data_IF_437512988649
#
_entry.id   IF_437512988649
#
_cell.length_a   1.000
_cell.length_b   1.000
_cell.length_c   1.000
_cell.angle_alpha   90.00
_cell.angle_beta   90.00
_cell.angle_gamma   90.00
#
_symmetry.space_group_name_H-M   'P 1'
#
loop_
_entity.id
_entity.type
_entity.pdbx_description
1 polymer ?
#
# COMPACT_ATOMS: atom_id res chain seq x y z
N UNK A 1 4.70 -17.70 15.55
CA UNK A 1 6.07 -18.28 15.99
C UNK A 1 6.05 -19.64 16.42
N UNK A 2 7.29 -20.62 16.11
CA UNK A 2 7.46 -21.58 16.22
C UNK A 2 8.24 -21.87 17.15
N UNK A 3 9.10 -22.23 18.21
CA UNK A 3 9.50 -22.40 18.91
C UNK A 3 10.55 -23.93 18.80
N UNK A 4 12.06 -24.02 18.99
CA UNK A 4 12.76 -25.20 18.93
C UNK A 4 12.87 -25.33 20.64
N UNK A 5 12.66 -26.10 21.23
CA UNK A 5 13.63 -26.80 22.42
C UNK A 5 14.30 -28.58 22.55
N UNK A 6 15.51 -28.29 23.11
CA UNK A 6 16.06 -29.47 23.55
C UNK A 6 16.12 -29.67 25.33
N UNK A 7 16.00 -29.07 25.93
CA UNK A 7 15.79 -29.31 27.54
C UNK A 7 14.75 -28.33 27.78
N UNK A 8 14.50 -28.54 29.48
CA UNK A 8 13.04 -27.94 30.10
C UNK A 8 13.40 -26.82 30.97
N UNK A 9 12.67 -26.31 31.08
CA UNK A 9 12.66 -25.11 32.31
C UNK A 9 13.52 -25.71 33.35
N UNK A 10 14.57 -24.51 34.00
CA UNK A 10 14.88 -25.23 35.12
C UNK A 10 16.22 -26.13 34.77
N UNK A 11 16.65 -26.56 33.55
CA UNK A 11 18.04 -27.30 32.93
C UNK A 11 18.84 -26.83 33.93
N UNK A 12 20.65 -27.22 33.35
CA UNK A 12 21.49 -26.17 33.54
C UNK A 12 22.20 -25.74 32.27
N UNK A 13 21.83 -26.20 31.18
CA UNK A 13 22.21 -26.07 29.61
C UNK A 13 21.34 -26.65 29.02
N UNK A 14 21.28 -26.04 27.74
CA UNK A 14 20.39 -26.20 26.30
C UNK A 14 19.67 -25.65 25.73
N UNK A 15 18.44 -25.79 25.25
CA UNK A 15 18.12 -24.60 24.65
C UNK A 15 15.98 -24.72 24.57
N UNK A 16 15.76 -23.62 25.35
CA UNK A 16 14.17 -23.68 25.51
C UNK A 16 13.31 -22.86 24.66
N UNK A 17 12.51 -22.51 25.03
CA UNK A 17 11.20 -21.87 24.69
C UNK A 17 11.42 -20.74 25.11
N UNK A 18 11.09 -19.49 24.94
CA UNK A 18 11.35 -17.88 26.03
C UNK A 18 10.57 -18.62 26.77
N UNK A 19 10.91 -17.50 27.78
CA UNK A 19 10.13 -17.28 28.87
C UNK A 19 8.63 -16.04 28.55
N UNK A 20 9.13 -15.06 27.80
CA UNK A 20 8.45 -14.01 27.31
C UNK A 20 8.83 -13.83 25.81
N UNK A 21 7.76 -13.00 25.05
CA UNK A 21 8.69 -12.38 24.07
C UNK A 21 7.51 -11.53 23.20
N UNK A 22 7.72 -10.70 22.68
CA UNK A 22 7.12 -8.99 22.55
C UNK A 22 7.25 -9.24 20.64
N UNK A 23 6.40 -8.81 19.82
CA UNK A 23 6.76 -7.89 18.48
C UNK A 23 6.77 -6.54 18.53
N UNK A 24 7.72 -6.38 17.64
CA UNK A 24 8.42 -4.94 17.66
C UNK A 24 8.16 -4.15 16.17
N UNK A 25 7.95 -3.16 15.62
CA UNK A 25 8.12 -2.68 14.41
C UNK A 25 8.53 -1.23 14.40
N UNK A 26 9.54 -0.70 13.20
CA UNK A 26 10.22 -0.33 12.96
C UNK A 26 9.75 1.23 12.70
N UNK A 27 9.47 2.29 13.82
CA UNK A 27 8.81 3.70 13.24
C UNK A 27 9.55 4.33 11.86
N UNK A 28 10.32 3.98 12.18
CA UNK A 28 11.57 5.12 11.32
C UNK A 28 12.26 5.54 12.35
N UNK A 29 12.25 5.49 13.60
CA UNK A 29 13.36 6.68 14.28
C UNK A 29 14.03 5.64 15.53
N UNK A 30 12.89 4.65 15.78
CA UNK A 30 13.30 3.37 16.74
C UNK A 30 12.06 2.41 16.43
N UNK A 31 12.17 1.29 17.57
CA UNK A 31 11.80 0.54 17.79
C UNK A 31 10.15 0.73 18.62
N UNK A 32 8.84 0.40 18.61
CA UNK A 32 7.65 0.51 19.11
C UNK A 32 7.22 -1.05 19.29
N UNK A 33 6.23 -1.30 20.17
CA UNK A 33 5.52 -2.52 20.10
C UNK A 33 4.46 -2.24 19.43
N UNK A 34 3.90 -3.42 18.88
CA UNK A 34 2.56 -3.70 18.03
C UNK A 34 1.46 -2.88 19.16
N UNK A 35 0.39 -2.81 18.90
CA UNK A 35 -0.66 -2.08 19.61
C UNK A 35 -1.73 -3.71 19.23
N UNK A 36 -2.92 -3.26 20.12
CA UNK A 36 -3.57 -4.46 20.86
C UNK A 36 -3.53 -6.26 20.16
N UNK A 37 -1.76 -6.87 20.31
CA UNK A 37 -1.89 -8.14 20.53
C UNK A 37 -2.52 -8.69 21.00
N UNK A 38 -2.86 -10.07 20.60
CA UNK A 38 -4.24 -11.06 20.71
C UNK A 38 -3.66 -12.29 21.93
N UNK A 39 -2.25 -11.70 21.99
CA UNK A 39 -1.03 -12.38 23.16
C UNK A 39 -0.05 -13.22 22.32
N UNK A 40 1.25 -13.41 23.29
CA UNK A 40 2.19 -14.19 22.77
C UNK A 40 2.72 -15.89 23.75
N UNK A 41 1.96 -16.38 22.83
CA UNK A 41 2.08 -17.98 23.65
C UNK A 41 3.50 -18.28 23.57
N UNK A 42 3.98 -19.49 24.33
CA UNK A 42 4.94 -19.93 24.39
C UNK A 42 4.85 -21.47 23.91
N UNK A 43 3.91 -21.70 23.68
CA UNK A 43 3.10 -23.47 23.43
C UNK A 43 4.74 -24.30 23.08
N UNK A 44 4.88 -25.09 23.32
CA UNK A 44 6.01 -26.02 22.62
C UNK A 44 5.16 -26.81 21.83
N UNK A 45 5.78 -27.34 20.60
CA UNK A 45 6.16 -28.30 19.59
C UNK A 45 4.47 -27.45 18.22
N UNK A 46 4.12 -26.34 18.64
CA UNK A 46 3.05 -25.95 18.22
C UNK A 46 3.50 -24.51 17.58
N UNK A 47 2.65 -23.85 16.49
CA UNK A 47 2.64 -22.31 15.81
C UNK A 47 2.24 -21.11 16.80
N UNK A 48 2.78 -20.31 18.06
CA UNK A 48 2.36 -19.15 18.62
C UNK A 48 1.93 -17.90 17.60
N UNK A 49 0.59 -18.19 17.53
CA UNK A 49 0.08 -17.36 16.50
C UNK A 49 -0.41 -16.04 17.64
N UNK A 50 -0.05 -14.51 16.43
CA UNK A 50 -0.46 -13.30 17.59
C UNK A 50 -0.93 -12.45 16.32
N UNK A 51 -2.31 -12.15 16.18
CA UNK A 51 -2.64 -10.81 15.77
C UNK A 51 -2.39 -9.63 16.44
N UNK A 52 -2.38 -8.76 15.60
CA UNK A 52 -2.17 -7.01 16.45
C UNK A 52 -2.40 -6.01 15.45
N UNK A 53 -3.26 -4.84 15.90
CA UNK A 53 -3.05 -3.50 15.13
C UNK A 53 -2.30 -3.97 13.82
N UNK A 54 -2.34 -3.47 12.35
CA UNK A 54 -1.59 -3.53 11.46
C UNK A 54 -0.92 -2.44 11.25
N UNK A 55 0.92 -2.74 11.29
CA UNK A 55 1.34 -1.46 10.92
C UNK A 55 2.45 -1.51 9.79
N UNK A 56 2.52 0.07 9.03
CA UNK A 56 3.23 0.21 7.84
C UNK A 56 4.56 0.33 8.08
N UNK A 57 5.86 -1.07 8.06
CA UNK A 57 6.72 -1.10 8.52
C UNK A 57 7.96 -1.82 7.46
N UNK A 58 9.08 -1.02 7.16
CA UNK A 58 10.14 -1.46 6.66
C UNK A 58 11.03 -2.61 7.41
N UNK A 59 10.98 -2.61 8.82
CA UNK A 59 10.98 -3.59 9.63
C UNK A 59 10.06 -4.20 10.19
N UNK A 60 9.99 -5.41 11.07
CA UNK A 60 9.38 -5.75 12.28
C UNK A 60 10.48 -7.18 12.74
N UNK A 61 10.66 -7.32 14.21
CA UNK A 61 11.17 -8.27 15.17
C UNK A 61 10.22 -8.79 15.89
N UNK A 62 10.77 -9.47 16.40
CA UNK A 62 10.11 -10.46 17.60
C UNK A 62 11.88 -10.06 18.88
N UNK A 63 11.74 -9.42 20.39
CA UNK A 63 11.95 -9.86 21.24
C UNK A 63 11.52 -10.60 21.96
N UNK A 64 12.65 -11.59 22.16
CA UNK A 64 12.76 -12.81 23.16
C UNK A 64 13.56 -12.82 23.99
N UNK A 65 12.72 -13.36 25.43
CA UNK A 65 13.49 -13.35 26.92
C UNK A 65 13.90 -14.74 27.06
N UNK A 66 15.05 -15.33 27.28
CA UNK A 66 15.12 -16.64 27.83
C UNK A 66 14.42 -17.21 29.27
N UNK A 67 14.92 -18.12 29.73
CA UNK A 67 14.92 -18.47 31.09
C UNK A 67 16.56 -18.68 31.24
N UNK A 68 16.72 -18.54 32.69
CA UNK A 68 18.09 -19.09 32.80
C UNK A 68 18.79 -20.03 32.09
N UNK A 69 20.19 -19.97 32.34
CA UNK A 69 21.00 -20.96 31.78
C UNK A 69 20.44 -21.69 30.25
N UNK A 70 19.48 -21.50 30.05
CA UNK A 70 19.21 -21.91 28.27
C UNK A 70 18.96 -21.01 27.42
N UNK A 71 19.31 -20.94 25.69
CA UNK A 71 19.40 -20.49 24.86
C UNK A 71 17.85 -20.13 24.54
N UNK A 72 17.68 -19.29 23.56
CA UNK A 72 16.05 -19.29 23.17
C UNK A 72 16.03 -19.82 21.66
N UNK A 73 15.67 -21.20 21.49
CA UNK A 73 15.64 -21.56 20.08
C UNK A 73 13.88 -20.97 19.51
N UNK A 74 14.18 -20.94 17.76
CA UNK A 74 13.04 -20.73 17.24
C UNK A 74 13.40 -21.12 15.84
N UNK A 75 12.08 -22.15 15.22
CA UNK A 75 12.40 -22.64 14.66
C UNK A 75 11.74 -22.27 13.16
N UNK A 76 10.63 -21.77 13.34
CA UNK A 76 10.18 -20.76 12.06
C UNK A 76 9.79 -19.17 12.77
N UNK A 77 9.67 -18.13 12.07
CA UNK A 77 8.48 -17.36 11.83
C UNK A 77 7.77 -16.93 10.59
N UNK A 78 7.14 -17.25 11.06
CA UNK A 78 5.73 -16.67 9.60
C UNK A 78 5.14 -15.01 10.01
N UNK A 79 5.41 -13.92 9.13
CA UNK A 79 4.83 -12.93 9.34
C UNK A 79 3.80 -12.70 7.94
N UNK A 80 2.54 -12.33 7.93
CA UNK A 80 1.87 -11.82 6.97
C UNK A 80 1.83 -10.45 7.05
N UNK A 81 1.48 -9.85 5.96
CA UNK A 81 0.92 -8.65 5.77
C UNK A 81 -0.26 -9.11 4.40
N UNK A 82 -1.18 -7.79 4.89
CA UNK A 82 -2.57 -7.45 4.42
C UNK A 82 -2.27 -7.35 2.85
N UNK A 83 -2.99 -8.27 1.98
CA UNK A 83 -3.09 -7.93 0.68
C UNK A 83 -3.91 -6.62 0.53
N UNK A 84 -3.30 -5.50 -0.62
CA UNK A 84 -3.95 -4.49 -0.99
C UNK A 84 -5.51 -4.91 -1.95
N UNK A 85 -6.32 -3.77 -1.36
CA UNK A 85 -7.81 -4.58 -1.75
C UNK A 85 -8.07 -3.81 -3.16
N UNK A 86 -7.58 -2.90 -3.57
CA UNK A 86 -7.41 -2.56 -4.66
C UNK A 86 -6.08 -1.94 -5.62
N UNK A 87 -5.66 -1.63 -6.77
CA UNK A 87 -4.33 -1.40 -7.41
C UNK A 87 -5.30 0.41 -8.26
N UNK A 88 -4.62 1.48 -7.68
CA UNK A 88 -4.81 2.67 -8.36
C UNK A 88 -4.82 2.69 -9.98
N UNK A 89 -5.95 2.96 -10.93
CA UNK A 89 -5.83 2.59 -12.41
C UNK A 89 -4.70 3.16 -12.90
N UNK A 90 -4.12 2.71 -14.22
CA UNK A 90 -3.24 3.30 -15.09
C UNK A 90 -3.38 3.63 -16.17
N UNK A 91 -3.65 4.92 -16.51
CA UNK A 91 -4.14 5.54 -17.48
C UNK A 91 -3.07 5.84 -18.36
N UNK A 92 -2.52 6.17 -19.32
CA UNK A 92 -1.14 6.33 -20.33
C UNK A 92 -2.01 6.94 -21.43
N UNK A 93 -2.02 8.25 -21.79
CA UNK A 93 -1.82 8.50 -23.36
C UNK A 93 -1.05 8.32 -24.13
N UNK A 94 -1.32 8.70 -25.63
CA UNK A 94 0.02 8.31 -26.14
C UNK A 94 -0.51 8.89 -27.89
N UNK A 95 0.26 9.38 -28.10
CA UNK A 95 -0.37 9.68 -29.87
C UNK A 95 -0.28 8.72 -30.72
N UNK A 96 -0.70 8.11 -31.88
CA UNK A 96 -0.84 7.47 -33.32
C UNK A 96 0.95 7.25 -33.59
N UNK A 97 0.88 5.82 -33.46
CA UNK A 97 2.56 5.27 -33.82
C UNK A 97 3.24 5.38 -32.60
N UNK A 98 3.29 6.41 -31.55
CA UNK A 98 4.17 6.47 -30.28
C UNK A 98 3.71 5.20 -29.15
N UNK A 99 4.92 5.01 -29.45
CA UNK A 99 5.13 3.99 -27.95
C UNK A 99 5.09 3.99 -26.93
N UNK A 100 4.01 4.60 -25.82
CA UNK A 100 4.51 5.78 -24.46
C UNK A 100 5.84 4.75 -23.27
N UNK A 101 6.14 5.48 -22.62
CA UNK A 101 6.81 5.12 -21.68
C UNK A 101 5.50 4.42 -20.55
N UNK A 102 5.69 3.41 -19.85
CA UNK A 102 4.38 3.11 -18.62
C UNK A 102 5.34 3.13 -17.34
N UNK A 103 4.87 3.52 -15.92
CA UNK A 103 5.21 3.96 -15.03
C UNK A 103 5.81 2.78 -14.24
N UNK A 104 7.34 3.10 -13.49
CA UNK A 104 7.93 1.74 -13.35
C UNK A 104 7.19 1.19 -11.64
N UNK A 105 6.34 2.13 -11.26
CA UNK A 105 5.77 1.95 -10.36
C UNK A 105 3.87 2.27 -10.15
N UNK A 106 3.44 1.65 -9.48
CA UNK A 106 2.10 1.58 -9.07
C UNK A 106 1.07 1.59 -7.69
N UNK A 107 0.38 2.50 -7.49
CA UNK A 107 0.21 2.51 -5.97
C UNK A 107 -0.83 1.37 -5.87
N UNK A 108 -0.49 0.72 -4.74
CA UNK A 108 -1.26 0.15 -4.10
C UNK A 108 -2.38 0.49 -2.48
N UNK A 109 -3.51 0.13 -3.07
CA UNK A 109 -4.57 0.87 -1.50
C UNK A 109 -4.79 -0.83 -0.43
N UNK A 110 -4.69 -0.62 0.42
CA UNK A 110 -4.64 -1.47 1.68
C UNK A 110 -6.52 -1.31 2.22
N UNK A 111 -7.08 -1.68 2.99
CA UNK A 111 -8.53 -1.44 3.38
C UNK A 111 -8.90 -0.69 4.29
N UNK A 112 -7.78 -0.39 5.46
CA UNK A 112 -7.45 0.85 5.67
C UNK A 112 -7.33 2.10 5.19
N UNK A 113 -6.75 2.35 3.88
CA UNK A 113 -6.83 3.34 3.25
C UNK A 113 -5.29 3.66 3.37
N UNK A 114 -4.70 3.47 3.57
CA UNK A 114 -2.81 2.90 3.83
C UNK A 114 -2.43 2.94 1.81
N UNK A 115 -2.02 3.93 1.86
CA UNK A 115 -1.03 3.20 0.17
C UNK A 115 0.43 2.95 0.17
N UNK A 116 0.56 2.33 -0.56
CA UNK A 116 1.88 2.26 -0.91
C UNK A 116 2.68 1.95 -2.50
N UNK A 117 3.77 2.49 -2.67
CA UNK A 117 3.93 1.63 -4.23
C UNK A 117 4.78 1.36 -4.14
N UNK A 118 4.30 -0.28 -5.34
CA UNK A 118 5.03 -1.51 -5.16
C UNK A 118 5.79 -1.37 -6.73
N UNK A 119 7.10 -1.61 -7.49
CA UNK A 119 7.79 -1.63 -8.78
C UNK A 119 6.87 -2.85 -9.39
N UNK A 120 7.00 -2.17 -10.41
CA UNK A 120 6.08 -2.53 -11.35
C UNK A 120 7.09 -2.98 -13.04
N UNK A 121 6.73 -4.47 -13.74
CA UNK A 121 7.03 -4.69 -14.82
C UNK A 121 6.54 -5.01 -15.82
N UNK A 122 5.85 -4.45 -16.86
CA UNK A 122 5.25 -4.22 -17.75
C UNK A 122 5.47 -5.59 -18.89
N UNK A 123 4.49 -5.63 -19.17
CA UNK A 123 4.61 -6.43 -21.36
C UNK A 123 4.69 -5.28 -22.21
N UNK A 124 5.78 -5.69 -23.13
CA UNK A 124 6.04 -4.85 -24.52
C UNK A 124 4.91 -4.40 -24.79
N UNK A 125 4.87 -2.78 -25.26
CA UNK A 125 4.05 -2.22 -26.47
C UNK A 125 4.47 -2.26 -27.74
N UNK A 126 4.23 -3.08 -28.65
CA UNK A 126 4.73 -2.55 -30.11
C UNK A 126 4.16 -1.41 -30.84
N UNK A 127 4.95 -1.06 -32.30
CA UNK A 127 4.32 0.15 -32.64
C UNK A 127 2.69 -0.20 -33.35
N UNK A 128 2.86 -1.91 -33.84
CA UNK A 128 1.32 -1.91 -34.33
C UNK A 128 0.23 -1.85 -33.33
N UNK A 129 0.03 -2.26 -31.87
CA UNK A 129 -0.71 -1.74 -30.88
C UNK A 129 -1.33 -0.39 -30.99
N UNK A 130 -0.01 0.60 -30.87
CA UNK A 130 -0.49 1.97 -30.99
C UNK A 130 -0.75 2.43 -32.63
N UNK A 131 -0.74 1.56 -33.85
CA UNK A 131 -0.83 2.02 -34.95
C UNK A 131 -1.96 2.76 -35.72
N UNK A 132 -2.74 3.04 -34.70
CA UNK A 132 -4.66 3.70 -34.85
C UNK A 132 -4.78 4.23 -33.85
N UNK A 133 -4.96 5.56 -33.99
CA UNK A 133 -5.66 6.84 -33.46
C UNK A 133 -7.17 6.41 -32.91
N UNK A 134 -7.49 7.12 -31.69
CA UNK A 134 -8.77 6.44 -31.54
C UNK A 134 -9.38 5.13 -31.28
N UNK A 135 -7.92 4.48 -30.26
CA UNK A 135 -7.91 3.16 -29.87
C UNK A 135 -7.64 3.26 -28.48
N UNK A 136 -7.68 2.24 -27.63
CA UNK A 136 -7.02 1.58 -26.40
C UNK A 136 -6.40 0.34 -26.31
N UNK A 137 -5.35 0.04 -25.56
CA UNK A 137 -4.51 -1.19 -25.48
C UNK A 137 -3.87 -1.25 -24.04
N UNK A 138 -4.59 -2.79 -23.67
CA UNK A 138 -4.60 -2.66 -22.41
C UNK A 138 -3.24 -3.85 -22.02
N UNK A 139 -2.54 -3.23 -20.84
CA UNK A 139 -0.99 -3.57 -20.63
C UNK A 139 -1.00 -4.60 -19.87
N UNK A 140 -0.81 -5.68 -19.51
CA UNK A 140 -0.70 -6.76 -18.49
C UNK A 140 0.98 -5.95 -17.99
N UNK A 141 0.99 -6.04 -16.34
CA UNK A 141 1.76 -5.89 -15.65
C UNK A 141 2.50 -7.13 -14.74
N UNK A 142 3.19 -7.56 -13.77
CA UNK A 142 3.32 -7.78 -12.61
C UNK A 142 4.13 -6.98 -11.89
N UNK A 143 3.81 -6.62 -10.54
CA UNK A 143 4.33 -6.22 -9.32
C UNK A 143 5.37 -6.95 -8.93
N UNK A 144 6.89 -6.60 -8.32
CA UNK A 144 7.32 -7.80 -7.64
C UNK A 144 7.35 -7.65 -6.06
N UNK A 145 7.01 -7.09 -5.08
CA UNK A 145 6.58 -7.26 -3.83
C UNK A 145 4.91 -7.06 -3.36
N UNK A 146 4.16 -7.21 -2.86
CA UNK A 146 4.11 -8.36 -3.17
C UNK A 146 3.86 -9.12 -4.77
N UNK A 147 3.73 -9.99 -5.31
CA UNK A 147 3.60 -10.23 -6.81
C UNK A 147 1.87 -10.29 -7.09
N UNK A 148 1.52 -9.31 -7.74
CA UNK A 148 0.46 -9.02 -8.10
C UNK A 148 0.07 -8.37 -9.88
N UNK A 149 -0.88 -8.78 -10.53
CA UNK A 149 -0.91 -9.30 -11.87
C UNK A 149 -1.85 -7.53 -11.96
N UNK A 150 -1.51 -6.84 -12.43
CA UNK A 150 -2.15 -5.15 -12.53
C UNK A 150 -2.00 -4.98 -14.25
N UNK A 151 -2.99 -4.06 -14.36
CA UNK A 151 -3.26 -3.60 -15.96
C UNK A 151 -3.47 -2.13 -15.78
N UNK A 152 -2.52 -1.68 -17.20
CA UNK A 152 -2.46 -0.27 -17.62
C UNK A 152 -3.27 -0.17 -18.58
N UNK A 153 -3.88 1.14 -19.02
CA UNK A 153 -4.57 1.14 -20.48
C UNK A 153 -4.01 2.20 -21.06
N UNK A 154 -3.16 2.40 -22.41
CA UNK A 154 -3.14 3.27 -22.91
C UNK A 154 -3.79 3.46 -23.82
N UNK A 155 -4.20 4.98 -24.28
CA UNK A 155 -5.01 5.73 -24.84
C UNK A 155 -4.00 6.33 -26.44
N UNK A 156 -4.26 5.58 -27.42
CA UNK A 156 -3.85 6.37 -28.36
C UNK A 156 -4.66 7.17 -29.05
N UNK A 157 -4.39 8.33 -29.14
CA UNK A 157 -4.95 9.87 -29.25
C UNK A 157 -5.06 10.17 -31.11
N UNK A 158 -5.66 10.39 -31.73
CA UNK A 158 -5.70 11.17 -33.14
C UNK A 158 -4.85 12.25 -32.98
N UNK A 159 -5.00 13.07 -31.92
CA UNK A 159 -3.99 14.40 -31.54
C UNK A 159 -3.91 14.57 -30.38
N UNK A 160 -2.73 15.68 -30.47
CA UNK A 160 -2.29 15.96 -28.66
C UNK A 160 -3.20 17.41 -28.22
N UNK A 161 -4.11 18.14 -29.22
CA UNK A 161 -4.66 18.71 -28.94
C UNK A 161 -6.28 18.08 -27.89
N UNK A 162 -5.87 18.64 -26.80
CA UNK A 162 -6.74 17.75 -26.45
C UNK A 162 -7.08 18.88 -24.97
N UNK A 163 -8.28 18.53 -24.57
CA UNK A 163 -8.66 19.34 -23.26
C UNK A 163 -9.54 18.29 -21.84
N UNK A 164 -8.79 18.72 -20.52
CA UNK A 164 -9.51 18.15 -19.64
C UNK A 164 -11.46 18.59 -19.59
N UNK A 165 -12.04 17.17 -19.75
CA UNK A 165 -13.49 17.40 -19.18
C UNK A 165 -13.53 17.07 -17.86
N UNK A 166 -12.99 16.16 -17.07
CA UNK A 166 -13.38 15.99 -15.75
C UNK A 166 -12.27 15.54 -14.81
N UNK A 167 -12.11 15.34 -13.89
CA UNK A 167 -11.46 14.91 -13.13
C UNK A 167 -11.77 14.01 -11.65
N UNK A 168 -12.09 12.52 -11.77
CA UNK A 168 -12.17 11.77 -11.17
C UNK A 168 -12.05 11.92 -9.60
N UNK A 169 -13.13 11.63 -8.89
CA UNK A 169 -13.33 12.06 -7.61
C UNK A 169 -12.46 10.87 -6.69
N UNK A 170 -11.18 11.13 -6.03
CA UNK A 170 -10.42 9.67 -5.20
C UNK A 170 -10.96 9.79 -3.87
N UNK A 171 -11.49 8.54 -3.39
CA UNK A 171 -12.08 7.75 -2.26
C UNK A 171 -11.19 7.35 -1.01
N UNK A 172 -10.70 8.13 -0.14
CA UNK A 172 -9.71 7.82 0.92
C UNK A 172 -9.92 7.58 2.31
N UNK A 173 -9.78 6.44 2.51
CA UNK A 173 -10.09 5.63 3.89
C UNK A 173 -8.65 6.38 5.16
N UNK A 174 -8.72 6.46 5.72
CA UNK A 174 -7.98 6.83 7.44
C UNK A 174 -8.25 5.88 8.80
N UNK A 175 -7.25 5.87 9.95
CA UNK A 175 -8.02 5.85 11.09
C UNK A 175 -8.11 6.84 12.24
N UNK A 176 -9.09 6.59 12.49
CA UNK A 176 -8.63 8.47 13.74
C UNK A 176 -7.33 8.51 14.03
N UNK A 177 -7.45 10.08 14.22
CA UNK A 177 -5.52 10.32 14.70
C UNK A 177 -4.51 10.73 13.59
N UNK A 178 -4.93 9.45 12.80
CA UNK A 178 -4.18 9.45 11.29
C UNK A 178 -4.52 10.07 10.15
N UNK A 179 -3.33 10.99 9.66
CA UNK A 179 -3.82 11.60 8.71
C UNK A 179 -4.00 10.87 7.12
N UNK A 180 -4.66 11.27 6.28
CA UNK A 180 -4.97 10.48 5.30
C UNK A 180 -3.57 10.41 4.64
N UNK A 181 -3.73 9.87 3.64
CA UNK A 181 -2.61 9.80 2.80
C UNK A 181 -2.95 10.17 1.03
N UNK A 182 -3.20 11.22 1.19
CA UNK A 182 -3.14 12.00 0.25
C UNK A 182 -2.57 11.55 -1.17
N UNK A 183 -3.16 11.53 -2.39
CA UNK A 183 -2.57 11.08 -3.88
C UNK A 183 -1.90 12.46 -4.19
N UNK A 184 -0.75 12.26 -4.66
CA UNK A 184 -0.14 13.75 -5.26
C UNK A 184 -0.58 13.44 -6.90
N UNK A 185 -1.64 12.15 -7.63
CA UNK A 185 -2.38 12.57 -8.86
C UNK A 185 -3.49 12.30 -8.94
N UNK A 186 -4.35 12.16 -9.98
CA UNK A 186 -5.59 12.64 -9.95
C UNK A 186 -5.93 11.68 -11.42
N UNK A 187 -7.00 11.03 -11.76
CA UNK A 187 -7.10 10.63 -13.14
C UNK A 187 -8.24 11.32 -13.92
N UNK A 188 -7.77 11.94 -14.87
CA UNK A 188 -8.25 13.10 -15.78
C UNK A 188 -8.97 12.21 -17.09
N UNK A 189 -10.11 13.06 -17.36
CA UNK A 189 -10.64 12.35 -18.57
C UNK A 189 -10.44 13.79 -19.50
N UNK A 190 -10.25 13.53 -20.69
CA UNK A 190 -10.36 14.19 -22.42
C UNK A 190 -11.39 14.27 -22.64
N UNK A 191 -11.97 15.17 -23.63
CA UNK A 191 -12.81 15.27 -24.54
C UNK A 191 -13.08 14.29 -25.81
N UNK A 192 -11.73 13.62 -25.99
CA UNK A 192 -11.03 12.95 -26.92
C UNK A 192 -11.83 11.38 -26.22
N UNK A 193 -12.63 11.47 -24.69
CA UNK A 193 -12.91 10.21 -24.55
C UNK A 193 -10.80 9.33 -23.26
N UNK A 194 -9.98 9.85 -24.01
CA UNK A 194 -8.61 9.50 -23.14
C UNK A 194 -8.86 9.82 -21.71
N UNK A 195 -7.64 8.84 -21.03
CA UNK A 195 -7.45 9.52 -19.67
C UNK A 195 -5.75 9.20 -19.50
N UNK A 196 -5.78 9.88 -18.53
CA UNK A 196 -4.20 10.27 -17.62
C UNK A 196 -4.77 10.20 -16.53
N UNK A 197 -3.81 9.46 -15.77
CA UNK A 197 -3.52 9.12 -14.08
C UNK A 197 -2.22 9.54 -13.71
N UNK A 198 -1.73 10.39 -14.33
CA UNK A 198 -0.41 11.02 -13.97
C UNK A 198 -0.26 12.46 -13.58
N UNK A 199 -2.16 13.54 -13.92
CA UNK A 199 -2.13 14.57 -13.50
C UNK A 199 -1.81 14.92 -12.21
N UNK A 200 -1.22 15.89 -12.06
CA UNK A 200 -0.79 16.48 -10.33
C UNK A 200 -1.80 17.55 -10.07
N UNK A 201 -1.81 17.20 -8.92
CA UNK A 201 -3.05 17.86 -7.71
C UNK A 201 -2.39 18.53 -6.71
N UNK A 202 -2.82 19.48 -6.53
CA UNK A 202 -2.83 20.63 -5.30
C UNK A 202 -4.04 19.98 -4.15
N UNK A 203 -3.20 19.20 -3.73
CA UNK A 203 -4.86 19.26 -2.01
C UNK A 203 -4.63 20.45 -1.30
N UNK A 204 -5.50 20.81 -0.62
CA UNK A 204 -6.17 21.72 0.66
C UNK A 204 -4.96 20.79 1.75
N UNK A 205 -4.78 21.96 2.72
CA UNK A 205 -4.33 21.23 4.14
C UNK A 205 -5.57 20.29 5.12
N UNK A 206 -5.14 19.57 5.78
CA UNK A 206 -6.43 18.32 6.23
C UNK A 206 -5.80 19.12 8.34
N UNK A 207 -6.81 19.71 8.49
CA UNK A 207 -6.49 20.28 9.81
C UNK A 207 -6.70 18.89 10.65
N UNK A 208 -5.99 18.62 11.59
CA UNK A 208 -5.94 17.38 12.44
C UNK A 208 -7.01 17.18 13.01
N UNK A 209 -8.44 18.23 13.27
CA UNK A 209 -9.50 17.94 14.10
C UNK A 209 -10.64 17.42 13.13
N UNK A 210 -9.93 17.03 11.82
CA UNK A 210 -10.90 16.84 10.31
C UNK A 210 -11.06 15.03 10.77
N UNK A 211 -9.93 14.53 10.89
CA UNK A 211 -9.50 13.24 10.94
C UNK A 211 -9.24 12.67 12.43
N UNK A 212 -9.55 13.36 13.26
CA UNK A 212 -9.55 12.92 15.12
C UNK A 212 -10.64 11.94 15.20
N UNK A 213 -11.47 11.82 14.72
CA UNK A 213 -12.94 11.06 14.81
C UNK A 213 -13.05 10.53 13.89
N UNK A 214 -14.06 9.07 13.67
CA UNK A 214 -15.15 8.54 12.63
C UNK A 214 -15.87 9.35 12.13
N UNK A 215 -16.06 9.56 10.52
CA UNK A 215 -16.68 10.27 10.15
C UNK A 215 -15.82 10.01 8.79
N UNK A 216 -17.21 10.91 7.90
CA UNK A 216 -16.72 11.85 6.30
C UNK A 216 -16.55 13.06 5.88
N UNK A 217 -15.70 13.33 5.29
CA UNK A 217 -15.49 14.77 4.92
C UNK A 217 -14.53 14.91 3.64
N UNK A 218 -14.51 15.95 2.91
CA UNK A 218 -13.93 16.36 1.71
C UNK A 218 -13.24 17.57 1.39
N UNK A 219 -12.13 16.94 0.82
CA UNK A 219 -10.76 17.74 0.31
C UNK A 219 -10.78 18.05 -1.04
N UNK A 220 -10.32 19.68 -0.90
CA UNK A 220 -11.18 20.14 -2.15
C UNK A 220 -9.10 20.22 -2.78
N UNK A 221 -9.52 19.75 -3.95
CA UNK A 221 -7.84 20.46 -4.86
C UNK A 221 -8.01 20.66 -5.80
N UNK A 222 -7.26 20.95 -6.38
CA UNK A 222 -6.70 21.92 -7.87
C UNK A 222 -5.46 20.91 -8.88
N UNK A 223 -5.93 20.87 -9.99
CA UNK A 223 -4.42 20.30 -10.76
C UNK A 223 -3.47 21.24 -11.47
N UNK A 224 -2.67 20.69 -11.01
CA UNK A 224 -1.69 21.56 -10.87
C UNK A 224 -1.08 22.76 -12.50
N UNK A 225 -1.12 24.03 -12.17
CA UNK A 225 -1.09 24.77 -13.67
C UNK A 225 -2.42 25.04 -14.09
N UNK A 226 -3.62 24.87 -13.48
CA UNK A 226 -4.94 24.88 -14.36
C UNK A 226 -5.66 25.56 -12.93
N UNK A 227 -6.58 25.83 -13.43
CA UNK A 227 -8.11 26.31 -12.14
C UNK A 227 -8.92 24.86 -12.07
N UNK A 228 -8.66 24.08 -13.10
CA UNK A 228 -9.52 22.77 -12.55
C UNK A 228 -9.57 22.40 -11.00
N UNK A 229 -10.67 21.96 -10.82
CA UNK A 229 -11.08 21.35 -9.51
C UNK A 229 -11.48 19.67 -9.09
N UNK A 230 -10.40 19.16 -8.04
CA UNK A 230 -10.43 18.28 -7.99
C UNK A 230 -11.39 17.96 -6.46
N UNK A 231 -11.48 16.67 -6.29
CA UNK A 231 -12.40 16.35 -4.90
C UNK A 231 -11.85 15.36 -4.38
N UNK A 232 -11.42 14.88 -2.93
CA UNK A 232 -11.64 13.74 -2.54
C UNK A 232 -12.29 13.66 -1.51
N UNK A 233 -13.09 12.48 -1.33
CA UNK A 233 -14.10 11.98 0.29
C UNK A 233 -13.43 11.15 0.94
N UNK A 234 -12.80 11.19 2.25
CA UNK A 234 -12.20 10.94 2.78
C UNK A 234 -12.98 10.04 4.46
N UNK A 235 -13.16 9.23 4.34
CA UNK A 235 -13.73 8.47 5.36
C UNK A 235 -12.87 7.89 6.28
N UNK A 236 -12.99 8.45 7.84
CA UNK A 236 -12.35 8.33 9.25
C UNK A 236 -13.08 6.89 9.31
N UNK A 237 -12.25 6.05 9.79
CA UNK A 237 -12.96 4.51 10.98
C UNK A 237 -12.16 5.03 12.25
N UNK A 238 -13.22 3.64 12.94
CA UNK A 238 -12.90 3.51 14.04
C UNK A 238 -11.55 3.35 14.27
N UNK A 239 -10.74 3.38 15.49
CA UNK A 239 -9.87 2.86 16.13
C UNK A 239 -10.62 1.84 16.43
N UNK A 240 -9.61 0.36 15.95
CA UNK A 240 -10.01 -0.69 16.26
C UNK A 240 -9.54 -1.23 17.55
#
# INVERSE_FOLDING_TARGET
MYFFRDAQTGAADGVGVPSSWVIEWWDGSGWRAVTDPSGYGTAENAYNATDFDPVTTGRLRARLTGHPNLAVGVQEWKVYAQAPEEVRPVHVPTTVGVVPELPDRVTLVFPEGAASEAAVSWQSITEEQVARGGTSVRVTGLTQSPPLAVTATVWVRVTDAVEITSVAEERLRTTAGVPPAMPGTVTATYNDGSRDSSVVVDWADIPPGDYARPGTFQVAGTVAGTGIRATATVTVLDDA
#
